data_IF_888605289600
#
_entry.id   IF_888605289600
#
_cell.length_a   1.000
_cell.length_b   1.000
_cell.length_c   1.000
_cell.angle_alpha   90.00
_cell.angle_beta   90.00
_cell.angle_gamma   90.00
#
_symmetry.space_group_name_H-M   'P 1'
#
loop_
_entity.id
_entity.type
_entity.pdbx_description
1 polymer ?
#
# COMPACT_ATOMS: atom_id res chain seq x y z
N UNK A 1 -2.20 17.68 -17.86
CA UNK A 1 -3.48 17.26 -17.45
C UNK A 1 -3.77 17.91 -16.84
N UNK A 2 -5.29 18.05 -16.04
CA UNK A 2 -5.31 18.67 -14.98
C UNK A 2 -5.41 18.17 -13.45
N UNK A 3 -4.52 19.07 -12.63
CA UNK A 3 -4.77 19.02 -11.32
C UNK A 3 -6.03 17.89 -10.17
N UNK A 4 -6.72 17.99 -10.60
CA UNK A 4 -7.76 17.70 -10.58
C UNK A 4 -8.28 15.78 -10.92
N UNK A 5 -8.11 16.08 -12.49
CA UNK A 5 -7.90 14.39 -12.58
C UNK A 5 -7.09 13.56 -12.17
N UNK A 6 -5.90 14.03 -11.73
CA UNK A 6 -4.58 13.64 -10.86
C UNK A 6 -4.83 12.94 -9.53
N UNK A 7 -5.61 13.78 -9.44
CA UNK A 7 -6.14 13.71 -8.04
C UNK A 7 -7.33 12.39 -7.41
N UNK A 8 -8.31 12.28 -9.03
CA UNK A 8 -9.39 11.28 -8.99
C UNK A 8 -8.64 10.15 -9.52
N UNK A 9 -7.62 10.01 -10.06
CA UNK A 9 -6.73 9.06 -10.44
C UNK A 9 -6.14 8.52 -9.53
N UNK A 10 -5.66 8.70 -8.87
CA UNK A 10 -4.93 8.78 -7.10
C UNK A 10 -6.06 8.24 -6.59
N UNK A 11 -6.83 8.66 -6.22
CA UNK A 11 -8.10 8.29 -5.14
C UNK A 11 -8.34 6.67 -5.37
N UNK A 12 -8.98 6.40 -6.78
CA UNK A 12 -9.11 4.88 -7.50
C UNK A 12 -8.00 3.95 -7.24
N UNK A 13 -7.15 4.50 -7.59
CA UNK A 13 -6.05 3.43 -7.47
C UNK A 13 -5.73 3.11 -6.09
N UNK A 14 -5.60 4.31 -5.03
CA UNK A 14 -6.06 3.90 -4.14
C UNK A 14 -6.75 3.21 -3.17
N UNK A 15 -7.92 3.12 -3.72
CA UNK A 15 -8.88 2.66 -3.01
C UNK A 15 -8.63 1.00 -3.46
N UNK A 16 -8.18 1.37 -4.86
CA UNK A 16 -8.46 -0.51 -5.20
C UNK A 16 -7.02 -1.19 -4.12
N UNK A 17 -5.95 -0.59 -3.62
CA UNK A 17 -5.08 -0.75 -2.89
C UNK A 17 -5.72 -1.48 -0.93
N UNK A 18 -6.51 -0.75 -0.77
CA UNK A 18 -7.13 -1.08 0.18
C UNK A 18 -8.39 -2.29 -0.16
N UNK A 19 -8.78 -1.93 -1.07
CA UNK A 19 -10.03 -3.05 -1.88
C UNK A 19 -8.80 -4.45 -1.76
N UNK A 20 -7.65 -4.70 -2.40
CA UNK A 20 -6.83 -6.08 -2.62
C UNK A 20 -6.68 -6.23 -1.07
N UNK A 21 -6.05 -5.23 -0.58
CA UNK A 21 -5.01 -5.66 0.71
C UNK A 21 -6.81 -6.05 2.12
N UNK A 22 -7.44 -5.89 1.99
CA UNK A 22 -8.93 -6.00 3.00
C UNK A 22 -9.62 -7.55 2.65
N UNK A 23 -9.34 -7.25 1.04
CA UNK A 23 -10.16 -8.80 0.59
C UNK A 23 -8.93 -10.08 0.88
N UNK A 24 -7.75 -10.00 0.43
CA UNK A 24 -6.68 -10.70 0.76
C UNK A 24 -6.47 -10.72 2.32
N UNK A 25 -6.71 -9.70 2.94
CA UNK A 25 -6.44 -10.24 4.80
C UNK A 25 -7.70 -10.97 5.42
N UNK A 26 -8.86 -10.51 4.88
CA UNK A 26 -10.12 -11.29 5.17
C UNK A 26 -10.18 -13.23 4.72
N UNK A 27 -9.37 -13.39 3.33
CA UNK A 27 -9.41 -14.67 2.89
C UNK A 27 -8.02 -15.21 4.01
N UNK A 28 -7.31 -14.78 4.04
CA UNK A 28 -5.61 -15.33 4.28
C UNK A 28 -5.46 -15.39 5.56
N UNK A 29 -6.28 -14.77 6.39
CA UNK A 29 -6.13 -15.03 7.95
C UNK A 29 -6.66 -15.77 8.46
N UNK A 30 -5.35 -16.35 9.05
CA UNK A 30 -4.52 -17.69 10.19
C UNK A 30 -4.60 -16.74 11.56
N UNK A 31 -5.69 -17.51 12.63
CA UNK A 31 -5.67 -16.19 13.75
C UNK A 31 -4.54 -17.02 14.69
N UNK A 32 -3.69 -17.93 14.42
CA UNK A 32 -3.24 -18.75 15.65
C UNK A 32 -1.59 -18.04 15.09
N UNK A 33 -0.61 -17.38 15.97
CA UNK A 33 0.31 -16.79 15.71
C UNK A 33 1.39 -17.90 16.62
N UNK A 34 2.57 -18.21 16.23
CA UNK A 34 3.38 -19.04 16.79
C UNK A 34 4.52 -18.54 17.33
N UNK A 35 5.10 -17.65 16.61
CA UNK A 35 5.78 -16.32 16.90
C UNK A 35 5.51 -15.07 16.54
N UNK A 36 6.25 -14.21 17.46
CA UNK A 36 5.93 -12.80 17.52
C UNK A 36 6.75 -12.11 17.89
N UNK A 37 7.69 -11.49 16.83
CA UNK A 37 9.12 -10.98 17.09
C UNK A 37 8.47 -9.09 17.30
N UNK A 38 7.89 -9.10 17.98
CA UNK A 38 6.86 -7.66 17.76
C UNK A 38 8.14 -6.79 18.72
N UNK A 39 9.11 -6.02 17.74
CA UNK A 39 10.22 -5.14 18.65
C UNK A 39 9.60 -3.39 18.69
N UNK A 40 9.67 -3.03 19.81
CA UNK A 40 9.22 -1.31 20.00
C UNK A 40 9.37 -0.55 18.77
N UNK A 41 10.95 -0.69 18.05
CA UNK A 41 10.65 -0.39 16.87
C UNK A 41 10.01 -0.59 15.60
N UNK A 42 9.07 -1.89 15.62
CA UNK A 42 8.11 -2.13 14.35
C UNK A 42 7.36 -1.10 14.85
N UNK A 43 6.75 -0.55 16.04
CA UNK A 43 5.37 0.27 16.48
C UNK A 43 6.02 1.37 15.56
N UNK A 44 7.11 1.95 16.21
CA UNK A 44 7.26 3.32 15.45
C UNK A 44 7.75 3.10 13.85
N UNK A 45 8.48 2.50 13.03
CA UNK A 45 8.66 2.65 12.11
C UNK A 45 6.86 2.14 11.03
N UNK A 46 6.09 1.54 11.76
CA UNK A 46 4.39 1.32 11.34
C UNK A 46 3.56 2.76 11.32
N UNK A 47 4.47 3.46 12.17
CA UNK A 47 3.04 4.95 12.55
C UNK A 47 3.94 5.59 11.41
N UNK A 48 5.40 5.75 11.24
CA UNK A 48 5.80 6.54 10.23
C UNK A 48 5.53 6.21 8.51
N UNK A 49 5.47 5.00 8.54
CA UNK A 49 4.60 4.49 7.27
C UNK A 49 3.43 4.95 7.11
N UNK A 50 2.57 5.18 8.02
CA UNK A 50 1.09 5.29 8.45
C UNK A 50 1.31 7.00 7.76
N UNK A 51 1.85 7.54 8.04
CA UNK A 51 1.92 9.07 8.34
C UNK A 51 2.50 9.31 6.77
N UNK A 52 3.42 8.91 6.16
CA UNK A 52 3.56 8.93 5.10
C UNK A 52 3.19 8.35 3.37
N UNK A 53 1.93 7.46 4.24
CA UNK A 53 1.15 6.64 2.91
C UNK A 53 -0.04 7.28 3.36
N UNK A 54 -0.54 7.25 4.04
CA UNK A 54 -2.05 7.80 4.31
C UNK A 54 -2.41 9.32 4.58
N UNK A 55 -1.36 9.67 5.98
CA UNK A 55 -1.58 11.49 6.08
C UNK A 55 -1.55 12.28 5.18
N UNK A 56 -0.57 11.97 4.73
CA UNK A 56 0.35 13.06 3.46
C UNK A 56 -0.15 13.58 2.29
N UNK A 57 -0.17 11.98 1.73
CA UNK A 57 -1.17 11.97 0.25
C UNK A 57 -2.53 12.60 0.68
N UNK A 58 -3.70 12.38 1.56
CA UNK A 58 -4.81 12.69 1.79
C UNK A 58 -4.60 14.27 2.09
N UNK A 59 -3.74 14.71 3.06
CA UNK A 59 -3.96 16.24 3.02
C UNK A 59 -3.25 17.30 2.16
N UNK A 60 -2.49 16.72 1.44
CA UNK A 60 -2.65 17.41 -0.10
C UNK A 60 -3.94 17.15 -0.76
N UNK A 61 -4.35 16.20 -0.96
CA UNK A 61 -5.33 15.99 -1.67
C UNK A 61 -6.55 16.86 -1.31
N UNK A 62 -7.15 17.26 -0.04
CA UNK A 62 -8.23 17.24 0.53
C UNK A 62 -7.77 18.76 0.97
N UNK A 63 -6.45 19.51 1.10
CA UNK A 63 -6.08 20.33 1.67
C UNK A 63 -5.23 21.55 1.12
N UNK A 64 -5.38 22.65 0.71
CA UNK A 64 -4.27 23.68 0.12
C UNK A 64 -2.84 23.52 0.93
N UNK A 65 -2.52 23.19 2.08
CA UNK A 65 -1.46 23.64 3.32
C UNK A 65 -0.21 22.82 2.39
N UNK A 66 -0.23 22.10 1.50
CA UNK A 66 0.87 21.43 0.68
C UNK A 66 0.94 22.46 -0.46
N UNK A 67 0.39 22.84 -0.97
CA UNK A 67 0.38 23.69 -2.15
C UNK A 67 1.79 24.23 -2.78
N UNK A 68 2.19 24.94 -1.99
CA UNK A 68 3.71 25.60 -1.64
C UNK A 68 4.67 24.58 -2.44
N UNK A 69 4.02 23.25 -1.80
CA UNK A 69 5.18 22.30 -3.21
C UNK A 69 4.97 22.09 -4.33
N UNK A 70 3.69 22.63 -4.56
CA UNK A 70 3.61 22.23 -5.99
C UNK A 70 4.30 22.54 -7.10
N UNK A 71 4.50 21.22 -7.80
CA UNK A 71 5.22 21.97 -9.44
C UNK A 71 4.87 21.27 -10.90
N UNK A 72 5.01 22.35 -11.80
CA UNK A 72 4.56 21.73 -12.76
C UNK A 72 5.51 20.43 -13.69
N UNK A 73 4.61 19.52 -14.19
CA UNK A 73 4.86 18.71 -14.72
C UNK A 73 4.51 18.52 -16.24
N UNK A 74 5.80 17.91 -16.73
CA UNK A 74 4.92 17.19 -18.44
C UNK A 74 3.99 16.71 -18.54
N UNK A 75 3.16 16.09 -19.52
CA UNK A 75 2.11 15.51 -19.21
C UNK A 75 2.65 13.96 -19.68
N UNK A 76 4.18 13.49 -20.11
CA UNK A 76 4.25 12.30 -20.12
C UNK A 76 4.59 11.59 -18.76
N UNK A 77 5.33 12.38 -18.00
CA UNK A 77 5.49 12.06 -16.50
C UNK A 77 4.66 11.55 -15.61
N UNK A 78 3.28 12.40 -16.13
CA UNK A 78 2.02 11.81 -15.46
C UNK A 78 1.67 10.56 -15.56
N UNK A 79 1.39 10.30 -17.45
CA UNK A 79 0.95 9.25 -17.93
C UNK A 79 2.04 8.06 -17.71
N UNK A 80 2.94 8.34 -17.24
CA UNK A 80 4.33 7.61 -16.41
C UNK A 80 3.83 6.73 -15.04
N UNK A 81 3.80 7.91 -14.11
CA UNK A 81 3.28 7.81 -12.93
C UNK A 81 1.90 6.78 -12.88
N UNK A 82 1.06 6.85 -13.44
CA UNK A 82 -0.31 6.61 -13.60
C UNK A 82 -0.10 5.20 -13.94
N UNK A 83 0.73 4.81 -15.40
CA UNK A 83 1.27 3.20 -15.35
C UNK A 83 2.14 2.83 -14.22
N UNK A 84 2.97 3.28 -13.66
CA UNK A 84 3.79 2.87 -12.89
C UNK A 84 2.79 2.46 -11.46
N UNK A 85 2.07 2.81 -10.74
CA UNK A 85 1.12 2.60 -10.15
C UNK A 85 -0.28 1.69 -10.35
N UNK A 86 -0.57 1.48 -11.56
CA UNK A 86 -1.77 0.26 -12.29
C UNK A 86 -0.65 -1.13 -12.16
N UNK A 87 0.97 -1.17 -12.72
CA UNK A 87 1.87 -1.79 -12.62
C UNK A 87 1.93 -2.64 -11.29
N UNK A 88 1.89 -1.39 -10.25
CA UNK A 88 2.32 -1.68 -8.87
C UNK A 88 1.01 -2.46 -8.07
N UNK A 89 -0.59 -2.01 -8.57
CA UNK A 89 -1.56 -3.04 -8.33
C UNK A 89 -2.04 -4.09 -8.53
N UNK A 90 -0.93 -4.39 -10.18
CA UNK A 90 -1.02 -5.96 -9.94
C UNK A 90 0.19 -6.74 -8.97
N UNK A 91 1.23 -5.88 -9.14
CA UNK A 91 2.05 -6.26 -8.39
C UNK A 91 1.83 -6.47 -6.94
N UNK A 92 0.91 -5.99 -6.41
CA UNK A 92 0.77 -5.90 -5.33
C UNK A 92 -0.61 -7.04 -4.94
N UNK A 93 -1.07 -7.16 -6.08
CA UNK A 93 -2.68 -8.23 -5.98
C UNK A 93 -2.18 -9.65 -6.24
N UNK A 94 -0.49 -9.86 -7.26
CA UNK A 94 0.37 -10.95 -7.44
C UNK A 94 0.71 -11.36 -6.28
N UNK A 95 1.63 -10.39 -5.25
CA UNK A 95 2.04 -10.76 -4.10
C UNK A 95 1.41 -11.38 -3.26
N UNK A 96 0.12 -10.69 -2.83
CA UNK A 96 -0.69 -11.25 -2.02
C UNK A 96 -1.89 -12.63 -2.32
N UNK A 97 -1.74 -12.79 -3.86
CA UNK A 97 -2.26 -14.05 -4.05
C UNK A 97 -0.74 -15.21 -3.76
N UNK A 98 0.17 -14.96 -3.93
CA UNK A 98 0.94 -15.80 -4.25
C UNK A 98 1.56 -16.33 -2.10
N UNK A 99 1.60 -15.12 -1.83
CA UNK A 99 2.09 -15.15 0.09
C UNK A 99 0.71 -15.62 0.62
N UNK A 100 -0.14 -15.22 -0.36
CA UNK A 100 -1.88 -16.45 0.71
C UNK A 100 -1.75 -16.03 2.35
N UNK A 101 -1.66 -17.00 2.90
CA UNK A 101 -1.83 -17.57 4.42
C UNK A 101 -0.66 -16.86 5.17
N UNK A 102 0.94 -16.95 4.50
CA UNK A 102 1.98 -16.32 4.91
C UNK A 102 2.13 -15.19 4.56
N UNK A 103 1.01 -14.15 4.08
CA UNK A 103 1.28 -12.94 4.47
C UNK A 103 1.01 -12.50 5.64
N UNK A 104 1.45 -11.52 6.65
CA UNK A 104 1.32 -11.24 7.76
C UNK A 104 1.86 -9.16 7.89
N UNK A 105 1.50 -8.69 7.97
CA UNK A 105 1.38 -6.82 8.00
C UNK A 105 2.76 -7.05 9.45
N UNK A 106 3.14 -7.61 10.26
CA UNK A 106 4.16 -7.75 11.34
C UNK A 106 4.50 -8.93 10.95
N UNK A 107 6.07 -9.01 12.07
CA UNK A 107 6.98 -10.03 11.98
C UNK A 107 6.34 -11.37 13.13
N UNK A 108 5.37 -11.81 12.32
CA UNK A 108 4.67 -12.91 13.28
C UNK A 108 5.08 -14.67 12.12
N UNK A 109 5.03 -15.46 12.82
CA UNK A 109 5.75 -16.38 11.98
C UNK A 109 4.10 -17.58 12.42
N UNK A 110 3.09 -18.06 11.92
CA UNK A 110 2.00 -18.32 11.99
C UNK A 110 2.42 -20.26 11.96
N UNK A 111 1.30 -21.21 12.00
CA UNK A 111 1.34 -22.45 12.71
C UNK A 111 1.65 -23.22 11.18
N UNK A 112 0.93 -22.53 10.07
CA UNK A 112 1.30 -23.42 8.61
C UNK A 112 2.04 -22.73 7.73
N UNK A 113 3.21 -22.14 8.42
CA UNK A 113 3.80 -20.84 7.70
C UNK A 113 4.70 -21.12 7.11
N UNK A 114 4.90 -21.63 5.55
CA UNK A 114 5.73 -21.90 4.71
C UNK A 114 6.69 -20.90 4.06
N UNK A 115 7.94 -21.34 3.39
CA UNK A 115 8.96 -20.22 2.41
C UNK A 115 8.26 -20.50 0.94
N UNK A 116 7.40 -19.02 0.49
CA UNK A 116 7.00 -19.27 -0.39
C UNK A 116 8.40 -19.16 -1.39
N UNK A 117 8.56 -19.85 -2.34
CA UNK A 117 9.99 -19.89 -3.06
C UNK A 117 9.52 -19.74 -5.20
N UNK A 118 8.20 -19.58 -5.30
CA UNK A 118 7.89 -19.68 -6.41
C UNK A 118 6.77 -18.43 -6.34
N UNK A 119 6.87 -17.37 -7.43
CA UNK A 119 5.66 -16.01 -7.53
C UNK A 119 5.44 -16.27 -9.01
#
# INVERSE_FOLDING_TARGET
MEMRTLKIIFLICYAFVFVIRIYYKRRTEQKVIVDARKITQEKGLRLLMLVGVIILPFTYIFTPWLAIANYTLPVWVNVLGILMFVSSLWLLWRSHHDLGKNWSPTLQIREEHGLVKNG
#
